data_IF_710149457683
#
_entry.id   IF_710149457683
#
_cell.length_a   1.000
_cell.length_b   1.000
_cell.length_c   1.000
_cell.angle_alpha   90.00
_cell.angle_beta   90.00
_cell.angle_gamma   90.00
#
_symmetry.space_group_name_H-M   'P 1'
#
loop_
_entity.id
_entity.type
_entity.pdbx_description
1 polymer ?
#
# COMPACT_ATOMS: atom_id res chain seq x y z
N UNK A 1 25.79 19.53 -7.05
CA UNK A 1 25.02 18.09 -6.50
C UNK A 1 23.86 17.55 -7.44
N UNK A 2 23.81 16.37 -7.46
CA UNK A 2 22.16 15.56 -8.15
C UNK A 2 21.89 15.21 -7.05
N UNK A 3 20.35 14.64 -7.10
CA UNK A 3 19.16 14.55 -6.59
C UNK A 3 18.20 13.63 -7.39
N UNK A 4 17.93 12.58 -6.85
CA UNK A 4 17.39 11.87 -7.80
C UNK A 4 15.84 11.77 -6.96
N UNK A 5 14.86 11.90 -7.74
CA UNK A 5 13.29 12.03 -7.06
C UNK A 5 12.45 11.00 -7.75
N UNK A 6 11.67 10.17 -7.21
CA UNK A 6 11.23 8.98 -7.59
C UNK A 6 9.34 9.13 -7.18
N UNK A 7 8.74 9.35 -8.21
CA UNK A 7 6.66 9.51 -8.08
C UNK A 7 6.60 8.24 -8.39
N UNK A 8 5.19 8.24 -7.94
CA UNK A 8 4.24 7.52 -8.70
C UNK A 8 4.35 8.01 -10.43
N UNK A 9 3.88 7.00 -11.21
CA UNK A 9 4.01 7.11 -12.82
C UNK A 9 2.49 8.04 -12.97
N UNK A 10 1.52 8.07 -12.01
CA UNK A 10 0.01 8.94 -11.90
C UNK A 10 -0.58 8.75 -10.63
N UNK A 11 -1.44 9.85 -10.41
CA UNK A 11 -2.06 10.05 -9.27
C UNK A 11 -3.68 10.94 -9.31
N UNK A 12 -4.45 10.07 -8.89
CA UNK A 12 -5.90 10.59 -9.08
C UNK A 12 -6.42 11.66 -7.76
N UNK A 13 -6.88 12.14 -7.64
CA UNK A 13 -7.14 12.99 -6.35
C UNK A 13 -8.11 13.56 -6.67
N UNK A 14 -9.85 13.44 -5.31
CA UNK A 14 -10.86 14.05 -5.43
C UNK A 14 -11.76 13.14 -5.16
N UNK A 15 -13.07 13.15 -4.89
CA UNK A 15 -14.35 12.54 -4.59
C UNK A 15 -14.49 11.20 -6.00
N UNK A 16 -14.35 10.28 -6.05
CA UNK A 16 -14.81 9.44 -6.92
C UNK A 16 -13.91 8.95 -7.23
N UNK A 17 -12.26 9.27 -6.91
CA UNK A 17 -11.21 8.61 -8.09
C UNK A 17 -11.09 7.16 -8.10
N UNK A 18 -11.51 7.01 -7.08
CA UNK A 18 -11.50 5.24 -6.88
C UNK A 18 -12.23 4.72 -8.16
N UNK A 19 -13.35 5.40 -8.72
CA UNK A 19 -13.89 4.62 -9.76
C UNK A 19 -13.14 4.76 -11.35
N UNK A 20 -12.01 5.62 -11.12
CA UNK A 20 -11.05 5.24 -12.20
C UNK A 20 -10.09 3.80 -11.93
N UNK A 21 -10.31 3.03 -10.87
CA UNK A 21 -9.01 2.04 -11.05
C UNK A 21 -9.35 1.09 -11.73
N UNK A 22 -10.85 0.20 -12.17
CA UNK A 22 -10.42 -0.17 -13.45
C UNK A 22 -10.36 0.11 -14.42
N UNK A 23 -10.71 1.48 -15.02
CA UNK A 23 -9.84 1.76 -16.08
C UNK A 23 -8.92 2.14 -16.26
N UNK A 24 -7.87 1.68 -15.11
CA UNK A 24 -6.36 2.09 -15.26
C UNK A 24 -5.79 0.83 -15.19
N UNK A 25 -6.28 -0.38 -14.51
CA UNK A 25 -6.59 -1.79 -14.50
C UNK A 25 -6.09 -2.05 -16.08
N UNK A 26 -7.41 -1.88 -16.54
CA UNK A 26 -7.37 -2.39 -18.04
C UNK A 26 -6.28 -1.58 -19.22
N UNK A 27 -5.98 -0.37 -19.08
CA UNK A 27 -4.89 0.47 -19.30
C UNK A 27 -3.46 -0.35 -19.43
N UNK A 28 -3.21 -0.83 -18.37
CA UNK A 28 -2.13 -1.52 -18.12
C UNK A 28 -2.21 -3.22 -18.36
N UNK A 29 -3.54 -3.69 -18.68
CA UNK A 29 -3.37 -4.51 -19.06
C UNK A 29 -3.69 -5.71 -17.93
N UNK A 30 -3.81 -5.77 -16.85
CA UNK A 30 -4.37 -6.40 -15.19
C UNK A 30 -5.78 -7.10 -15.66
N UNK A 31 -5.55 -7.89 -15.01
CA UNK A 31 -6.73 -8.61 -15.34
C UNK A 31 -7.70 -9.22 -13.40
N UNK A 32 -6.60 -9.35 -12.59
CA UNK A 32 -7.44 -9.50 -11.10
C UNK A 32 -6.05 -9.11 -10.23
N UNK A 33 -6.69 -8.26 -9.17
CA UNK A 33 -6.51 -7.42 -8.15
C UNK A 33 -6.18 -7.91 -6.93
N UNK A 34 -5.46 -7.91 -5.98
CA UNK A 34 -5.23 -8.58 -4.82
C UNK A 34 -5.47 -7.49 -3.94
N UNK A 35 -6.16 -7.13 -3.34
CA UNK A 35 -6.76 -6.23 -2.39
C UNK A 35 -6.20 -6.62 -1.18
N UNK A 36 -5.23 -5.41 -0.19
CA UNK A 36 -4.40 -6.15 0.82
C UNK A 36 -5.03 -4.65 2.01
N UNK A 37 -5.96 -5.17 2.33
CA UNK A 37 -6.33 -4.24 3.64
C UNK A 37 -6.31 -4.93 5.14
N UNK A 38 -7.28 -4.00 5.86
CA UNK A 38 -7.49 -4.62 7.35
C UNK A 38 -8.92 -4.98 7.79
N UNK A 39 -8.95 -5.71 8.57
CA UNK A 39 -10.33 -6.25 8.85
C UNK A 39 -10.88 -4.75 8.92
N UNK A 40 -10.91 -3.82 9.94
CA UNK A 40 -11.58 -2.86 10.31
C UNK A 40 -12.33 -1.56 8.94
N UNK A 41 -11.55 -2.01 7.98
CA UNK A 41 -12.01 -1.36 6.81
C UNK A 41 -13.14 -2.30 6.08
N UNK A 42 -13.28 -3.64 6.28
CA UNK A 42 -14.50 -4.63 5.75
C UNK A 42 -15.30 -4.56 7.14
N UNK A 43 -15.39 -4.17 8.41
CA UNK A 43 -16.50 -4.33 9.33
C UNK A 43 -16.92 -2.78 9.03
N UNK A 44 -16.22 -1.75 8.73
CA UNK A 44 -16.80 -0.17 8.75
C UNK A 44 -17.78 -0.06 7.23
N UNK A 45 -17.71 -0.53 6.35
CA UNK A 45 -17.50 -1.15 5.33
C UNK A 45 -17.15 -0.13 3.85
N UNK A 46 -15.61 0.36 4.38
CA UNK A 46 -14.90 1.11 3.43
C UNK A 46 -14.21 0.44 2.52
N UNK A 47 -14.17 -0.87 2.71
CA UNK A 47 -13.49 -1.55 1.73
C UNK A 47 -14.44 -1.67 0.46
N UNK A 48 -15.69 -2.25 0.54
CA UNK A 48 -16.73 -2.25 0.07
C UNK A 48 -16.98 -1.09 -0.56
N UNK A 49 -16.62 -0.07 -0.40
CA UNK A 49 -16.88 1.37 -1.44
C UNK A 49 -15.59 0.78 -2.53
N UNK A 50 -14.76 0.16 -2.95
CA UNK A 50 -13.99 0.02 -3.61
C UNK A 50 -14.21 -1.74 -3.91
N UNK A 51 -13.98 -2.66 -3.70
CA UNK A 51 -15.01 -3.83 -4.06
C UNK A 51 -16.13 -3.45 -4.90
N UNK A 52 -17.31 -2.65 -4.55
CA UNK A 52 -17.97 -2.24 -5.70
C UNK A 52 -18.02 -1.28 -6.54
N UNK A 53 -16.72 -0.98 -7.31
CA UNK A 53 -16.49 -0.36 -8.43
C UNK A 53 -15.54 -1.35 -8.99
N UNK A 54 -14.99 -2.39 -8.53
CA UNK A 54 -14.33 -3.57 -9.27
C UNK A 54 -15.90 -4.29 -9.59
N UNK A 55 -16.22 -4.85 -8.81
CA UNK A 55 -17.64 -5.82 -9.55
C UNK A 55 -18.56 -5.02 -10.19
N UNK A 56 -18.81 -3.62 -10.28
CA UNK A 56 -19.79 -2.92 -11.77
C UNK A 56 -18.50 -3.10 -12.30
N UNK A 57 -17.48 -3.24 -12.39
CA UNK A 57 -16.72 -3.40 -13.63
C UNK A 57 -16.40 -4.76 -14.44
N UNK A 58 -16.73 -5.54 -13.40
CA UNK A 58 -15.95 -7.31 -14.04
C UNK A 58 -14.82 -7.32 -13.51
N UNK A 59 -14.44 -6.51 -13.21
CA UNK A 59 -12.67 -6.78 -12.34
C UNK A 59 -12.50 -7.84 -11.74
N UNK A 60 -12.24 -9.44 -11.35
CA UNK A 60 -11.70 -9.93 -10.20
C UNK A 60 -10.80 -9.60 -9.26
N UNK A 61 -11.11 -9.43 -8.13
CA UNK A 61 -10.09 -9.61 -7.11
C UNK A 61 -10.47 -10.61 -6.18
N UNK A 62 -9.69 -10.05 -5.62
CA UNK A 62 -9.01 -11.40 -4.16
C UNK A 62 -8.66 -10.43 -2.96
N UNK A 63 -9.49 -10.96 -1.67
CA UNK A 63 -9.47 -10.07 -0.31
C UNK A 63 -8.48 -10.79 0.53
N UNK A 64 -6.88 -9.82 1.15
CA UNK A 64 -5.95 -10.14 1.68
C UNK A 64 -6.50 -9.15 2.68
N UNK A 65 -6.98 -9.16 4.31
CA UNK A 65 -7.75 -8.42 5.43
C UNK A 65 -6.60 -9.14 6.93
N UNK A 66 -6.20 -9.51 6.64
CA UNK A 66 -5.08 -9.81 7.95
C UNK A 66 -3.93 -9.28 7.92
N UNK A 67 -4.16 -7.89 7.73
CA UNK A 67 -3.52 -6.89 8.15
C UNK A 67 -3.42 -6.39 9.11
N UNK A 68 -2.25 -6.47 10.18
CA UNK A 68 -2.48 -5.94 12.12
C UNK A 68 -1.86 -4.28 11.76
N UNK A 69 -1.91 -3.60 12.52
CA UNK A 69 -1.27 -2.63 12.99
C UNK A 69 0.16 -2.63 13.17
N UNK A 70 1.23 -1.93 12.51
CA UNK A 70 2.19 -2.21 12.65
C UNK A 70 3.09 -3.53 11.61
N UNK A 71 2.81 -3.90 11.09
CA UNK A 71 2.72 -4.96 10.26
C UNK A 71 3.59 -5.76 10.73
N UNK A 72 3.70 -7.17 11.53
CA UNK A 72 4.96 -7.95 11.59
C UNK A 72 5.41 -8.62 10.29
N UNK A 73 6.56 -9.23 10.44
CA UNK A 73 7.51 -9.87 9.69
C UNK A 73 6.25 -10.65 8.74
N UNK A 74 5.40 -11.83 9.50
CA UNK A 74 4.32 -12.87 9.43
C UNK A 74 3.58 -12.33 8.42
N UNK A 75 2.52 -11.06 8.68
CA UNK A 75 2.04 -10.63 7.89
C UNK A 75 1.94 -10.57 6.54
N UNK A 76 3.36 -10.21 6.09
CA UNK A 76 4.01 -9.76 4.65
C UNK A 76 4.15 -11.54 4.35
N UNK A 77 4.78 -12.41 5.06
CA UNK A 77 4.96 -13.68 4.60
C UNK A 77 3.71 -14.64 3.96
N UNK A 78 2.55 -14.18 4.84
CA UNK A 78 1.28 -14.96 4.75
C UNK A 78 1.16 -14.21 3.14
N UNK A 79 0.89 -13.10 3.34
CA UNK A 79 0.24 -12.24 1.73
C UNK A 79 1.04 -12.94 0.66
N UNK A 80 2.47 -12.94 0.79
CA UNK A 80 3.27 -13.43 -0.11
C UNK A 80 2.75 -14.54 -0.79
N UNK A 81 2.73 -16.09 0.24
CA UNK A 81 1.79 -16.87 0.19
C UNK A 81 0.69 -16.73 -0.79
N UNK A 82 -0.40 -16.09 -0.26
CA UNK A 82 -1.87 -15.44 -0.61
C UNK A 82 -1.93 -15.43 -1.97
N UNK A 83 -0.85 -14.06 -2.34
CA UNK A 83 -0.60 -13.39 -3.55
C UNK A 83 -0.42 -14.50 -4.50
N UNK A 84 0.23 -15.81 -4.27
CA UNK A 84 0.97 -16.38 -5.25
C UNK A 84 -0.41 -17.50 -5.94
N UNK A 85 -0.83 -18.00 -4.57
CA UNK A 85 -2.65 -18.67 -4.50
C UNK A 85 -3.14 -17.92 -5.55
N UNK A 86 -3.19 -16.66 -5.27
CA UNK A 86 -4.71 -15.93 -6.03
C UNK A 86 -4.85 -16.03 -7.70
N UNK A 87 -3.68 -16.31 -8.03
CA UNK A 87 -3.51 -15.95 -9.52
C UNK A 87 -3.91 -14.47 -9.98
N UNK A 88 -3.34 -13.45 -9.04
CA UNK A 88 -3.96 -11.98 -9.05
C UNK A 88 -2.37 -11.29 -9.92
N UNK A 89 -2.48 -10.49 -10.75
CA UNK A 89 -1.45 -9.81 -12.12
C UNK A 89 -1.12 -8.65 -11.11
N UNK A 90 -1.73 -7.68 -10.38
CA UNK A 90 -1.71 -6.61 -9.70
C UNK A 90 -2.08 -6.60 -7.96
N UNK A 91 -1.30 -5.68 -6.91
CA UNK A 91 -2.07 -5.57 -6.30
C UNK A 91 -3.02 -3.87 -5.62
N UNK A 92 -3.94 -3.83 -5.18
CA UNK A 92 -4.45 -2.58 -4.28
C UNK A 92 -3.77 -2.85 -3.22
N UNK A 93 -3.06 -1.49 -2.62
CA UNK A 93 -2.76 -1.50 -0.99
C UNK A 93 -3.81 -0.33 -0.73
N UNK A 94 -5.22 -0.97 -0.02
CA UNK A 94 -5.97 -0.08 0.44
C UNK A 94 -6.43 -0.32 2.09
N UNK A 95 -5.50 1.04 2.53
CA UNK A 95 -5.88 1.52 3.82
C UNK A 95 -4.90 2.80 4.14
N UNK A 96 -4.41 2.75 5.39
CA UNK A 96 -3.76 3.46 5.97
C UNK A 96 -2.08 3.27 5.79
N UNK A 97 -1.06 3.40 6.86
CA UNK A 97 0.13 3.16 6.76
C UNK A 97 0.70 1.22 5.90
N UNK A 98 -0.18 1.29 7.65
CA UNK A 98 -0.13 -0.24 7.35
C UNK A 98 -0.41 -1.68 6.21
N UNK A 99 -1.51 -1.41 6.02
CA UNK A 99 -2.29 -2.09 4.55
C UNK A 99 -1.13 -1.83 3.36
N UNK A 100 -0.75 -0.71 3.30
CA UNK A 100 0.40 0.07 2.06
C UNK A 100 1.25 -0.98 2.12
N UNK A 101 2.39 -0.73 3.58
CA UNK A 101 3.29 -0.91 3.83
C UNK A 101 3.57 -2.84 3.39
N UNK A 102 2.18 -2.99 4.16
CA UNK A 102 1.94 -4.55 4.10
C UNK A 102 2.24 -5.10 2.21
N UNK A 103 1.55 -4.30 1.59
CA UNK A 103 1.20 -4.53 0.06
C UNK A 103 2.39 -3.97 -0.46
N UNK A 104 3.58 -3.32 -0.61
CA UNK A 104 4.98 -3.06 -0.42
C UNK A 104 5.70 -4.11 -0.18
N UNK A 105 5.58 -5.24 0.85
CA UNK A 105 6.64 -5.89 1.09
C UNK A 105 6.07 -7.20 0.33
N UNK A 106 4.85 -7.60 -0.16
CA UNK A 106 4.41 -8.67 -0.83
C UNK A 106 4.92 -8.26 -2.16
N UNK A 107 4.70 -7.53 -3.07
CA UNK A 107 4.99 -6.75 -4.20
C UNK A 107 6.27 -7.51 -4.15
N UNK A 108 7.31 -6.73 -3.24
CA UNK A 108 8.63 -6.62 -3.94
C UNK A 108 9.62 -8.32 -3.45
N UNK A 109 8.70 -8.73 -2.47
CA UNK A 109 9.43 -10.21 -2.20
C UNK A 109 9.05 -10.84 -3.21
N UNK A 110 7.47 -11.01 -3.88
CA UNK A 110 6.97 -11.73 -4.95
C UNK A 110 7.74 -11.31 -5.98
N UNK A 111 8.42 -10.33 -6.02
CA UNK A 111 9.40 -10.39 -7.76
C UNK A 111 10.97 -10.25 -7.34
N UNK A 112 11.35 -10.88 -6.00
CA UNK A 112 12.58 -10.74 -5.83
C UNK A 112 12.52 -12.00 -4.31
N UNK A 113 12.20 -13.17 -5.33
CA UNK A 113 11.91 -14.08 -3.93
C UNK A 113 13.68 -14.86 -3.02
N UNK A 114 14.46 -13.75 -3.97
CA UNK A 114 16.04 -14.29 -2.69
C UNK A 114 15.91 -13.22 -1.14
N UNK A 115 14.80 -12.30 -1.66
CA UNK A 115 14.61 -11.75 -0.46
C UNK A 115 13.08 -12.40 0.49
N UNK A 116 13.23 -13.56 0.38
CA UNK A 116 11.81 -13.81 0.90
C UNK A 116 12.05 -14.05 2.60
N UNK A 117 13.32 -13.96 3.17
CA UNK A 117 13.57 -13.42 4.73
C UNK A 117 13.46 -11.88 4.26
N UNK A 118 11.93 -11.67 5.17
CA UNK A 118 11.49 -9.88 5.22
C UNK A 118 12.72 -9.38 5.81
N UNK A 119 13.64 -9.44 7.01
CA UNK A 119 14.80 -9.14 7.51
C UNK A 119 15.25 -8.51 6.66
N UNK A 120 15.89 -9.32 5.46
CA UNK A 120 16.83 -9.19 4.67
C UNK A 120 16.31 -7.59 3.88
N UNK A 121 15.30 -6.80 3.82
CA UNK A 121 15.30 -5.81 3.39
C UNK A 121 15.33 -4.55 4.36
N UNK A 122 15.25 -4.78 5.49
CA UNK A 122 16.37 -3.81 6.17
C UNK A 122 17.01 -2.81 5.73
N UNK A 123 16.91 -1.14 5.52
CA UNK A 123 17.02 -0.25 5.04
C UNK A 123 17.19 -0.79 3.81
N UNK A 124 18.53 -0.18 2.88
CA UNK A 124 17.61 0.43 1.39
C UNK A 124 18.63 -1.25 0.49
N UNK A 125 17.95 -2.42 0.39
CA UNK A 125 18.11 -3.66 -0.31
C UNK A 125 18.58 -3.47 -1.53
N UNK A 126 19.44 -4.91 -2.32
CA UNK A 126 19.95 -4.25 -3.47
C UNK A 126 18.72 -5.26 -4.86
N UNK A 127 17.87 -4.78 -4.06
CA UNK A 127 16.34 -5.62 -5.25
C UNK A 127 16.77 -5.26 -6.60
N UNK A 128 16.44 -6.19 -7.50
CA UNK A 128 16.95 -6.13 -8.85
C UNK A 128 15.67 -5.97 -10.07
N UNK A 129 14.40 -6.18 -9.66
CA UNK A 129 13.29 -6.29 -9.85
C UNK A 129 12.37 -5.24 -9.23
N UNK A 130 11.29 -4.65 -10.32
CA UNK A 130 10.13 -3.98 -10.20
C UNK A 130 9.17 -4.66 -8.89
N UNK A 131 8.39 -4.18 -8.17
CA UNK A 131 7.46 -4.76 -6.94
C UNK A 131 6.75 -5.43 -8.41
N UNK A 132 5.74 -6.05 -7.80
CA UNK A 132 4.31 -6.42 -8.23
C UNK A 132 3.88 -5.43 -8.42
N UNK A 133 2.68 -4.49 -9.42
CA UNK A 133 2.39 -3.29 -9.83
C UNK A 133 1.49 -3.15 -8.40
N UNK A 134 1.62 -2.03 -8.00
CA UNK A 134 0.71 -1.37 -6.96
C UNK A 134 0.04 -0.32 -7.04
N UNK A 135 -1.37 -0.15 -6.75
CA UNK A 135 -2.03 0.81 -7.02
C UNK A 135 -2.60 1.03 -5.02
N UNK A 136 -2.03 2.11 -4.71
CA UNK A 136 -2.37 3.07 -3.68
C UNK A 136 -3.36 3.49 -3.43
N UNK A 137 -4.33 2.99 -2.31
CA UNK A 137 -5.40 3.73 -1.88
C UNK A 137 -5.73 4.17 -1.11
N UNK A 138 -5.22 5.23 -0.14
CA UNK A 138 -5.51 5.42 1.31
C UNK A 138 -6.71 5.77 1.75
N UNK A 139 -6.81 5.59 3.03
CA UNK A 139 -7.58 5.82 3.59
C UNK A 139 -7.42 6.67 4.87
N UNK A 140 -6.12 7.19 4.92
CA UNK A 140 -5.45 8.11 6.36
C UNK A 140 -5.11 9.01 5.18
N UNK A 141 -5.11 9.98 6.00
CA UNK A 141 -4.23 11.63 5.64
C UNK A 141 -3.29 11.48 6.63
N UNK A 142 -1.80 10.94 6.46
CA UNK A 142 -0.68 11.38 7.56
C UNK A 142 0.32 10.52 6.58
N UNK A 143 0.41 9.01 6.50
CA UNK A 143 1.64 8.83 6.26
C UNK A 143 2.52 8.54 4.98
N UNK A 144 1.20 8.70 3.60
CA UNK A 144 1.60 8.96 2.29
C UNK A 144 1.97 7.79 1.78
N UNK A 145 1.83 6.77 2.66
CA UNK A 145 2.53 5.36 1.95
C UNK A 145 2.55 5.35 0.14
N UNK A 146 1.36 5.57 0.12
CA UNK A 146 1.03 5.40 -1.25
C UNK A 146 1.89 6.02 -2.80
N UNK A 147 2.57 7.41 -2.07
CA UNK A 147 3.83 7.65 -2.58
C UNK A 147 4.86 8.29 -2.93
N UNK A 148 5.05 6.92 -1.22
CA UNK A 148 6.89 6.93 -1.23
C UNK A 148 7.23 5.51 -1.45
N UNK A 149 8.89 5.65 -1.29
CA UNK A 149 9.56 4.36 -1.40
C UNK A 149 9.99 3.57 -0.50
N UNK A 150 9.52 3.85 1.09
CA UNK A 150 9.42 3.36 2.17
C UNK A 150 8.38 2.60 2.99
N UNK A 151 8.95 1.61 3.74
CA UNK A 151 7.27 0.97 4.43
C UNK A 151 8.09 0.71 5.69
N UNK A 152 7.31 0.13 6.68
CA UNK A 152 7.47 0.31 8.04
C UNK A 152 6.99 -1.49 8.11
N UNK A 153 7.99 -2.33 8.74
CA UNK A 153 7.90 -3.71 9.13
C UNK A 153 7.74 -3.95 10.41
N UNK A 154 7.97 -5.21 11.65
CA UNK A 154 7.52 -5.10 13.16
C UNK A 154 8.44 -6.24 13.11
N UNK A 155 9.85 -6.67 13.42
CA UNK A 155 10.27 -7.73 13.75
C UNK A 155 9.83 -7.93 15.14
N UNK A 156 8.77 -8.82 15.34
CA UNK A 156 8.09 -9.41 16.71
C UNK A 156 8.84 -10.30 17.28
N UNK A 157 10.54 -10.79 16.99
CA UNK A 157 11.18 -11.52 17.31
C UNK A 157 12.24 -11.10 18.68
N UNK A 158 12.78 -9.69 17.35
CA UNK A 158 13.34 -8.77 18.24
C UNK A 158 12.99 -7.52 18.61
N UNK A 159 11.16 -7.92 19.25
CA UNK A 159 10.58 -6.08 19.50
C UNK A 159 10.81 -4.40 19.21
N UNK A 160 11.61 -4.78 17.80
CA UNK A 160 11.61 -3.40 17.27
C UNK A 160 11.32 -3.35 15.95
N UNK A 161 10.85 -2.08 15.46
CA UNK A 161 10.57 -1.64 13.98
C UNK A 161 11.40 -1.19 13.27
N UNK A 162 11.32 -1.56 11.88
CA UNK A 162 12.55 -1.47 10.84
C UNK A 162 12.17 -0.89 9.38
N UNK A 163 12.57 -0.32 9.22
CA UNK A 163 11.93 0.57 7.83
C UNK A 163 13.06 0.43 6.21
N UNK A 164 12.35 -0.41 5.72
CA UNK A 164 12.71 -0.61 3.98
C UNK A 164 12.41 0.74 3.22
N UNK A 165 13.53 0.86 2.46
CA UNK A 165 13.63 2.01 1.50
C UNK A 165 14.29 1.20 0.10
N UNK A 166 12.94 0.99 -0.87
CA UNK A 166 13.10 0.74 -2.27
C UNK A 166 12.34 1.13 -3.47
N UNK A 167 13.57 1.66 -4.43
CA UNK A 167 12.87 2.66 -5.14
C UNK A 167 12.04 1.63 -6.34
N UNK A 168 11.93 0.53 -5.82
CA UNK A 168 11.12 -0.46 -6.70
C UNK A 168 9.98 -0.84 -6.27
N UNK A 169 9.41 -0.24 -5.40
CA UNK A 169 8.27 -0.81 -4.35
C UNK A 169 7.35 0.06 -4.15
N UNK A 170 7.38 1.71 -4.77
CA UNK A 170 6.84 2.43 -4.87
C UNK A 170 5.09 2.23 -5.76
N UNK A 171 3.89 2.42 -5.37
CA UNK A 171 2.71 2.47 -5.77
C UNK A 171 2.88 3.09 -7.57
N UNK A 172 2.63 2.41 -8.61
CA UNK A 172 2.61 3.31 -9.62
C UNK A 172 1.62 3.79 -9.85
N UNK A 173 0.17 3.71 -9.57
CA UNK A 173 -0.76 4.73 -9.58
C UNK A 173 -1.38 5.38 -7.58
N UNK A 174 -1.80 6.29 -7.62
CA UNK A 174 -2.06 6.42 -6.15
C UNK A 174 -3.94 7.17 -6.80
N UNK A 175 -4.68 6.41 -5.81
CA UNK A 175 -5.70 7.23 -5.90
C UNK A 175 -6.44 7.60 -4.63
N UNK A 176 -6.17 8.95 -4.08
CA UNK A 176 -6.26 9.54 -3.10
C UNK A 176 -7.98 9.93 -3.24
N UNK A 177 -8.99 9.36 -2.56
CA UNK A 177 -10.20 9.76 -2.86
C UNK A 177 -10.94 10.12 -1.28
N UNK A 178 -10.89 11.44 -0.91
CA UNK A 178 -11.80 11.84 0.68
C UNK A 178 -12.69 11.10 0.76
N UNK A 179 -13.29 10.57 0.01
CA UNK A 179 -14.97 9.77 0.22
C UNK A 179 -14.15 8.45 1.00
N UNK A 180 -13.60 7.91 1.17
CA UNK A 180 -12.17 6.74 1.83
C UNK A 180 -12.25 7.01 3.28
N UNK A 181 -12.01 8.66 3.77
CA UNK A 181 -11.42 9.20 4.66
C UNK A 181 -12.53 9.98 5.52
N UNK A 182 -13.90 9.52 5.02
CA UNK A 182 -15.31 10.15 5.80
C UNK A 182 -15.15 9.74 7.11
N UNK A 183 -15.24 8.40 6.97
CA UNK A 183 -15.33 7.33 8.11
C UNK A 183 -14.29 6.99 9.42
N UNK A 184 -12.92 7.65 9.00
CA UNK A 184 -12.08 7.77 10.07
C UNK A 184 -12.50 8.86 11.47
N UNK A 185 -11.94 7.58 12.73
CA UNK A 185 -12.65 8.50 14.00
C UNK A 185 -11.83 9.67 14.19
N UNK A 186 -12.49 10.62 14.86
CA UNK A 186 -11.98 11.83 14.99
C UNK A 186 -10.39 11.55 15.78
N UNK A 187 -9.97 10.70 16.82
CA UNK A 187 -8.69 10.66 17.72
C UNK A 187 -7.84 10.23 15.96
N UNK A 188 -8.32 9.29 15.45
CA UNK A 188 -7.48 8.83 14.35
C UNK A 188 -7.47 10.08 13.00
N UNK A 189 -8.14 10.70 12.77
CA UNK A 189 -7.92 12.17 11.93
C UNK A 189 -6.54 13.37 12.76
N UNK A 190 -6.95 13.72 13.94
CA UNK A 190 -5.98 14.42 14.72
C UNK A 190 -4.69 13.73 14.49
N UNK A 191 -4.74 12.33 15.03
CA UNK A 191 -3.30 11.66 14.59
C UNK A 191 -2.57 12.20 13.29
N UNK A 192 -3.35 11.57 12.53
CA UNK A 192 -2.65 11.56 10.62
C UNK A 192 -2.67 12.95 10.42
N UNK A 193 -3.35 14.11 10.90
CA UNK A 193 -3.46 15.36 10.25
C UNK A 193 -2.51 15.87 10.54
N UNK A 194 -1.74 15.93 12.04
CA UNK A 194 -0.60 16.07 13.17
C UNK A 194 0.89 15.37 11.98
N UNK A 195 0.55 14.33 11.60
CA UNK A 195 1.69 13.39 11.64
C UNK A 195 2.15 13.85 10.17
N UNK A 196 0.85 14.26 8.99
CA UNK A 196 1.37 14.98 7.52
C UNK A 196 1.69 16.54 8.03
N UNK A 197 1.35 17.06 9.02
CA UNK A 197 1.97 18.29 9.64
C UNK A 197 3.53 18.38 9.84
N UNK A 198 3.72 17.05 10.58
CA UNK A 198 5.45 16.77 10.74
C UNK A 198 5.90 16.68 9.57
N UNK A 199 5.58 15.76 8.44
CA UNK A 199 6.32 15.50 7.46
C UNK A 199 6.27 17.16 6.68
N UNK A 200 5.79 17.45 6.90
CA UNK A 200 5.40 18.92 5.80
C UNK A 200 6.87 19.86 6.39
N UNK A 201 6.73 20.06 7.75
CA UNK A 201 7.69 20.99 8.60
C UNK A 201 8.95 20.17 8.59
N UNK A 202 9.12 18.92 8.80
CA UNK A 202 10.38 18.54 8.44
C UNK A 202 10.94 18.59 6.62
N UNK A 203 10.22 18.23 6.15
CA UNK A 203 10.46 18.49 4.51
C UNK A 203 10.86 19.90 3.88
N UNK A 204 10.56 20.79 4.75
CA UNK A 204 10.77 22.08 4.86
C UNK A 204 12.32 22.71 5.50
N UNK A 205 12.80 21.85 6.34
CA UNK A 205 13.81 22.43 7.18
C UNK A 205 14.99 21.26 7.14
N UNK A 206 14.81 20.22 6.02
CA UNK A 206 15.76 19.33 5.44
C UNK A 206 16.28 19.53 4.21
#
# INVERSE_FOLDING_TARGET
MVYRMIFNQTAYFGRGAIKEIPAVAKQHGFTKAFIVTDPVLLETGTAEKVTKVLDEAGLPYEVFSNVKPNPPVECIKDGVAKFAESGADFLIGLGGGSPQDTCKGIGIITANPEFADVLSLEGVADTKNPSVPIFGVPTTAGTASETTINYVVTDTANKRKFVAVDPHDIPIVAFVDPDLTDSMPRGLKVATGLDALTHAIEGYIT
#
